data_IF_365948565596
#
_entry.id   IF_365948565596
#
_cell.length_a   1.000
_cell.length_b   1.000
_cell.length_c   1.000
_cell.angle_alpha   90.00
_cell.angle_beta   90.00
_cell.angle_gamma   90.00
#
_symmetry.space_group_name_H-M   'P 1'
#
loop_
_entity.id
_entity.type
_entity.pdbx_description
1 polymer ?
#
# COMPACT_ATOMS: atom_id res chain seq x y z
N UNK A 1 5.85 38.56 -18.02
CA UNK A 1 5.46 37.66 -17.33
C UNK A 1 4.01 37.44 -17.82
N UNK A 2 3.58 36.58 -17.77
CA UNK A 2 1.63 35.78 -18.14
C UNK A 2 2.03 35.08 -16.39
N UNK A 3 0.74 35.68 -16.19
CA UNK A 3 0.48 35.00 -15.25
C UNK A 3 -0.86 33.35 -15.99
N UNK A 4 -0.47 32.77 -15.29
CA UNK A 4 -0.81 31.79 -15.43
C UNK A 4 -2.19 31.41 -14.54
N UNK A 5 -3.12 31.37 -15.14
CA UNK A 5 -4.43 31.54 -14.45
C UNK A 5 -5.18 29.86 -14.28
N UNK A 6 -5.34 29.43 -12.74
CA UNK A 6 -6.03 28.32 -12.55
C UNK A 6 -7.10 27.45 -13.27
N UNK A 7 -7.30 26.45 -13.69
CA UNK A 7 -8.65 25.92 -14.40
C UNK A 7 -9.34 25.43 -13.19
N UNK A 8 -9.69 26.25 -12.28
CA UNK A 8 -10.57 25.34 -11.14
C UNK A 8 -11.75 26.71 -11.06
N UNK A 9 -12.58 26.88 -11.95
CA UNK A 9 -13.72 28.08 -11.89
C UNK A 9 -14.17 28.51 -12.81
N UNK A 10 -15.54 27.32 -13.83
CA UNK A 10 -16.63 27.62 -14.20
C UNK A 10 -17.04 26.04 -14.13
N UNK A 11 -17.55 25.74 -13.37
CA UNK A 11 -19.43 26.13 -13.36
C UNK A 11 -20.08 26.11 -12.23
N UNK A 12 -21.05 27.04 -12.04
CA UNK A 12 -22.19 27.07 -11.18
C UNK A 12 -23.73 26.69 -11.51
N UNK A 13 -24.47 25.66 -10.99
CA UNK A 13 -25.69 25.73 -10.89
C UNK A 13 -26.33 25.53 -11.77
N UNK A 14 -27.40 24.29 -11.55
CA UNK A 14 -28.99 24.53 -12.15
C UNK A 14 -29.81 23.38 -11.56
N UNK A 15 -30.41 24.02 -10.37
CA UNK A 15 -31.27 23.06 -9.46
C UNK A 15 -32.27 22.92 -10.10
N UNK A 16 -33.31 22.35 -9.46
CA UNK A 16 -35.01 21.83 -8.51
C UNK A 16 -35.86 20.86 -10.10
N UNK A 17 -36.15 20.14 -9.31
CA UNK A 17 -37.62 19.86 -9.49
C UNK A 17 -38.25 19.07 -10.04
N UNK A 18 -38.47 17.40 -9.47
CA UNK A 18 -40.06 16.78 -9.46
C UNK A 18 -40.13 15.82 -8.79
N UNK A 19 -40.65 16.19 -7.78
CA UNK A 19 -42.43 15.94 -7.04
C UNK A 19 -42.08 14.34 -7.65
N UNK A 20 -42.67 13.43 -6.14
CA UNK A 20 -43.77 12.60 -5.23
C UNK A 20 -44.40 11.41 -6.47
N UNK A 21 -44.23 10.15 -5.60
CA UNK A 21 -45.53 9.50 -5.48
C UNK A 21 -45.46 7.71 -5.48
N UNK A 22 -45.84 7.47 -4.05
CA UNK A 22 -46.24 6.13 -3.82
C UNK A 22 -45.58 4.97 -3.66
N UNK A 23 -45.62 4.11 -2.70
CA UNK A 23 -46.69 3.70 -2.09
C UNK A 23 -46.77 2.18 -1.16
N UNK A 24 -47.30 1.90 0.10
CA UNK A 24 -47.03 0.92 0.50
C UNK A 24 -47.41 -0.25 0.54
N UNK A 25 -46.96 -1.25 1.40
CA UNK A 25 -47.06 -2.46 1.91
C UNK A 25 -46.88 -4.01 1.85
N UNK A 26 -47.10 -4.57 2.89
CA UNK A 26 -47.44 -6.17 3.44
C UNK A 26 -46.04 -6.67 3.52
N UNK A 27 -45.94 -6.89 5.11
CA UNK A 27 -47.28 -7.63 6.15
C UNK A 27 -47.19 -8.82 5.85
N UNK A 28 -46.64 -9.36 7.24
CA UNK A 28 -47.37 -11.66 7.32
C UNK A 28 -46.40 -12.42 6.48
N UNK A 29 -45.97 -13.67 7.16
CA UNK A 29 -45.69 -13.81 8.81
C UNK A 29 -45.52 -15.31 8.67
N UNK A 30 -45.11 -16.01 9.51
CA UNK A 30 -45.15 -16.89 10.53
C UNK A 30 -44.68 -18.55 10.17
N UNK A 31 -44.12 -18.86 10.84
CA UNK A 31 -43.99 -20.78 11.08
C UNK A 31 -43.23 -21.10 10.09
N UNK A 32 -42.04 -22.18 10.82
CA UNK A 32 -42.14 -22.91 11.87
C UNK A 32 -41.23 -24.05 11.26
N UNK A 33 -40.60 -24.81 12.50
CA UNK A 33 -40.46 -26.03 12.56
C UNK A 33 -39.05 -26.73 11.90
N UNK A 34 -38.00 -27.07 12.83
CA UNK A 34 -36.75 -27.86 12.65
C UNK A 34 -37.81 -29.10 13.76
N UNK A 35 -37.37 -30.33 13.83
CA UNK A 35 -35.73 -30.99 12.78
C UNK A 35 -36.58 -32.62 12.29
N UNK A 36 -35.72 -33.37 11.84
CA UNK A 36 -34.94 -34.78 11.46
C UNK A 36 -33.88 -35.35 11.47
N UNK A 37 -33.53 -35.55 12.41
CA UNK A 37 -32.40 -36.97 12.34
C UNK A 37 -32.60 -37.91 11.24
N UNK A 38 -31.54 -38.77 10.12
CA UNK A 38 -31.53 -40.15 10.50
C UNK A 38 -29.98 -40.05 9.92
N UNK A 39 -28.99 -40.23 10.73
CA UNK A 39 -28.58 -41.75 11.49
C UNK A 39 -27.74 -42.07 10.08
N UNK A 40 -26.35 -43.11 10.51
CA UNK A 40 -25.28 -43.51 9.97
C UNK A 40 -25.59 -44.07 8.55
N UNK A 41 -24.47 -44.48 7.54
CA UNK A 41 -23.28 -45.77 7.28
C UNK A 41 -22.12 -45.68 7.20
N UNK A 42 -21.15 -46.54 8.21
CA UNK A 42 -19.36 -46.17 7.43
C UNK A 42 -19.78 -47.47 6.01
N UNK A 43 -18.27 -47.50 5.38
CA UNK A 43 -18.23 -47.81 4.41
C UNK A 43 -16.88 -47.30 4.24
N UNK A 44 -15.67 -48.42 4.49
CA UNK A 44 -14.58 -48.03 4.24
C UNK A 44 -13.62 -48.71 2.70
N UNK A 45 -12.28 -48.23 2.64
CA UNK A 45 -11.50 -48.52 1.57
C UNK A 45 -11.44 -47.54 0.05
N UNK A 46 -10.09 -47.36 -0.04
CA UNK A 46 -8.95 -48.07 -0.13
C UNK A 46 -7.97 -46.69 -0.49
N UNK A 47 -6.30 -46.90 0.26
CA UNK A 47 -5.45 -46.41 -0.49
C UNK A 47 -5.30 -45.93 -1.63
N UNK A 48 -5.00 -45.13 -2.18
CA UNK A 48 -3.95 -44.65 -3.22
C UNK A 48 -3.00 -43.60 -2.82
N UNK A 49 -1.94 -43.52 -2.35
CA UNK A 49 -0.38 -42.95 -2.64
C UNK A 49 -0.24 -41.90 -3.93
N UNK A 50 -0.36 -41.09 -3.95
CA UNK A 50 0.60 -40.15 -5.15
C UNK A 50 1.28 -39.19 -4.14
N UNK A 51 2.37 -39.43 -4.29
CA UNK A 51 3.42 -38.93 -4.22
C UNK A 51 3.57 -37.41 -5.45
N UNK A 52 3.20 -36.18 -5.68
CA UNK A 52 3.53 -35.39 -6.58
C UNK A 52 4.89 -34.74 -6.37
N UNK A 53 5.85 -35.53 -6.73
CA UNK A 53 7.44 -35.26 -7.82
C UNK A 53 7.71 -34.12 -8.02
N UNK A 54 8.22 -33.15 -7.00
CA UNK A 54 8.77 -31.71 -7.48
C UNK A 54 9.60 -32.24 -8.85
N UNK A 55 9.20 -31.89 -10.01
CA UNK A 55 10.17 -31.67 -11.30
C UNK A 55 11.09 -30.63 -11.06
N UNK A 56 12.16 -30.77 -10.56
CA UNK A 56 13.18 -30.03 -10.95
C UNK A 56 13.44 -30.37 -12.16
N UNK A 57 13.16 -29.61 -12.66
CA UNK A 57 13.96 -29.17 -14.02
C UNK A 57 15.52 -28.58 -13.84
N UNK A 58 16.48 -29.64 -14.01
CA UNK A 58 17.79 -29.25 -14.43
C UNK A 58 18.18 -29.27 -15.38
N UNK A 59 18.02 -28.38 -16.40
CA UNK A 59 18.71 -28.07 -17.58
C UNK A 59 19.67 -26.82 -17.50
N UNK A 60 21.06 -27.93 -17.35
CA UNK A 60 22.68 -27.34 -17.20
C UNK A 60 22.82 -27.02 -18.65
N UNK A 61 22.55 -26.13 -19.40
CA UNK A 61 23.07 -25.98 -20.58
C UNK A 61 24.44 -24.61 -20.04
N UNK A 62 25.57 -25.09 -20.06
CA UNK A 62 26.93 -24.99 -20.47
C UNK A 62 27.25 -24.15 -21.65
N UNK A 63 26.43 -22.53 -21.51
CA UNK A 63 26.82 -21.57 -22.26
C UNK A 63 26.98 -20.48 -21.60
N UNK A 64 28.33 -19.89 -21.48
CA UNK A 64 29.14 -18.85 -20.60
C UNK A 64 27.34 -17.62 -21.16
N UNK A 65 26.87 -17.67 -20.64
CA UNK A 65 25.50 -16.59 -20.89
C UNK A 65 25.74 -15.97 -19.78
N UNK A 66 25.79 -14.91 -19.81
CA UNK A 66 25.51 -13.76 -18.57
C UNK A 66 24.64 -13.76 -18.55
N UNK A 67 24.08 -14.38 -17.20
CA UNK A 67 22.63 -14.64 -16.19
C UNK A 67 21.66 -13.72 -16.56
N UNK A 68 20.90 -13.07 -17.40
CA UNK A 68 19.55 -12.39 -17.54
C UNK A 68 19.19 -12.10 -16.16
N UNK A 69 19.31 -10.60 -15.58
CA UNK A 69 19.12 -10.61 -14.66
C UNK A 69 17.33 -10.04 -14.54
N UNK A 70 16.68 -10.08 -13.86
CA UNK A 70 15.44 -10.00 -14.06
C UNK A 70 14.68 -9.56 -12.29
N UNK A 71 13.21 -9.23 -12.62
CA UNK A 71 12.84 -8.24 -11.56
C UNK A 71 11.38 -8.05 -11.56
N UNK A 72 10.55 -7.27 -10.76
CA UNK A 72 9.30 -6.69 -10.70
C UNK A 72 9.97 -5.41 -10.84
N UNK A 73 9.13 -4.04 -11.85
CA UNK A 73 9.01 -3.04 -11.80
C UNK A 73 7.66 -2.44 -11.40
N UNK A 74 7.03 -1.38 -10.86
CA UNK A 74 6.20 -0.70 -10.66
C UNK A 74 6.18 0.71 -10.69
N UNK A 75 5.79 1.63 -12.01
CA UNK A 75 6.06 2.74 -12.35
C UNK A 75 3.94 3.65 -11.97
N UNK A 76 4.74 4.47 -11.20
CA UNK A 76 2.95 5.01 -10.47
C UNK A 76 3.46 6.64 -11.07
N UNK A 77 2.52 7.56 -11.59
CA UNK A 77 2.58 8.68 -11.55
C UNK A 77 1.23 9.41 -11.19
N UNK A 78 0.99 9.67 -10.34
CA UNK A 78 -0.35 10.81 -9.86
C UNK A 78 -1.24 10.12 -9.25
N UNK A 79 -1.36 8.68 -8.92
CA UNK A 79 -1.74 7.29 -8.59
C UNK A 79 -2.81 6.65 -9.43
N UNK A 80 -2.00 6.93 -10.67
CA UNK A 80 -1.91 5.95 -11.94
C UNK A 80 -0.72 5.09 -12.27
N UNK A 81 -0.60 3.99 -12.43
CA UNK A 81 0.15 2.96 -12.95
C UNK A 81 0.14 3.27 -14.33
N UNK A 82 1.82 3.64 -14.46
CA UNK A 82 2.43 3.73 -16.07
C UNK A 82 2.80 2.46 -16.41
N UNK A 83 2.35 2.33 -17.61
CA UNK A 83 2.90 0.50 -18.78
C UNK A 83 3.91 1.34 -19.26
N UNK A 84 4.71 0.74 -19.52
CA UNK A 84 6.34 1.08 -19.94
C UNK A 84 6.37 0.10 -20.92
N UNK A 85 6.73 0.80 -22.52
CA UNK A 85 7.04 -0.09 -23.65
C UNK A 85 8.53 -0.18 -23.52
N UNK A 86 8.75 -1.11 -24.13
CA UNK A 86 10.37 -0.57 -24.52
C UNK A 86 10.46 -1.35 -26.38
N UNK A 87 11.42 -0.85 -26.75
CA UNK A 87 12.10 -1.14 -28.31
C UNK A 87 12.21 -2.28 -28.46
N UNK A 88 11.75 -3.47 -29.46
CA UNK A 88 11.75 -4.50 -29.37
C UNK A 88 13.40 -4.75 -29.86
N UNK A 89 14.39 -5.64 -28.85
CA UNK A 89 15.44 -5.72 -28.98
C UNK A 89 16.36 -4.81 -27.78
N UNK A 90 15.74 -3.98 -27.63
CA UNK A 90 16.03 -3.45 -26.36
C UNK A 90 17.12 -4.23 -25.25
N UNK A 91 18.22 -4.22 -24.50
CA UNK A 91 19.15 -4.83 -23.58
C UNK A 91 18.11 -5.25 -22.23
N UNK A 92 17.20 -3.90 -22.22
CA UNK A 92 16.15 -3.87 -21.20
C UNK A 92 14.97 -3.99 -22.00
N UNK A 93 14.10 -5.21 -21.35
CA UNK A 93 12.91 -5.03 -21.57
C UNK A 93 11.42 -5.60 -20.55
N UNK A 94 10.10 -5.09 -20.91
CA UNK A 94 9.27 -6.03 -20.20
C UNK A 94 8.72 -6.44 -20.60
N UNK A 95 8.20 -7.45 -20.07
CA UNK A 95 7.40 -8.77 -20.42
C UNK A 95 6.42 -8.33 -21.01
N UNK A 96 6.29 -8.76 -22.20
CA UNK A 96 4.38 -8.30 -22.94
C UNK A 96 3.26 -9.54 -22.16
N UNK A 97 3.72 -10.23 -21.62
CA UNK A 97 2.29 -10.98 -21.09
C UNK A 97 2.27 -10.49 -19.59
N UNK A 98 3.46 -10.53 -18.98
CA UNK A 98 3.35 -10.62 -17.27
C UNK A 98 3.82 -9.05 -17.28
N UNK A 99 2.79 -8.01 -17.58
CA UNK A 99 2.97 -6.44 -17.19
C UNK A 99 3.76 -6.26 -15.54
N UNK A 100 4.32 -5.58 -15.24
CA UNK A 100 5.47 -5.37 -14.29
C UNK A 100 7.08 -6.21 -14.41
N UNK A 101 7.00 -7.29 -15.48
CA UNK A 101 8.01 -8.13 -14.72
C UNK A 101 9.09 -7.56 -16.01
N UNK A 102 10.56 -7.36 -15.59
CA UNK A 102 11.51 -6.65 -16.29
C UNK A 102 12.79 -7.64 -16.31
N UNK A 103 13.51 -7.64 -17.49
CA UNK A 103 14.57 -8.45 -17.84
C UNK A 103 15.73 -7.69 -18.02
N UNK A 104 17.07 -7.74 -18.13
CA UNK A 104 18.35 -7.22 -18.99
C UNK A 104 19.33 -7.67 -19.22
N UNK A 105 20.02 -7.99 -20.16
CA UNK A 105 20.62 -8.85 -20.51
C UNK A 105 22.76 -8.14 -20.04
N UNK A 106 22.44 -7.25 -19.70
CA UNK A 106 23.72 -6.46 -19.44
C UNK A 106 23.71 -5.85 -17.94
N UNK A 107 24.43 -5.83 -17.33
CA UNK A 107 24.71 -4.62 -15.98
C UNK A 107 24.50 -3.59 -16.27
N UNK A 108 23.38 -2.97 -15.97
CA UNK A 108 22.91 -1.45 -16.36
C UNK A 108 22.09 -0.70 -15.02
N UNK A 109 22.28 0.71 -15.20
CA UNK A 109 21.80 1.48 -14.29
C UNK A 109 20.06 1.57 -14.25
N UNK A 110 19.70 2.00 -13.24
CA UNK A 110 17.93 2.05 -12.91
C UNK A 110 18.08 3.18 -14.22
N UNK A 111 18.36 4.20 -14.07
CA UNK A 111 18.01 5.43 -15.09
C UNK A 111 18.61 4.77 -16.38
N UNK A 112 19.47 4.18 -16.46
CA UNK A 112 19.72 3.81 -18.14
C UNK A 112 18.53 2.65 -18.90
N UNK A 113 18.25 1.57 -18.12
CA UNK A 113 17.44 1.01 -18.06
C UNK A 113 15.80 1.87 -18.42
N UNK A 114 15.78 3.13 -17.54
CA UNK A 114 14.29 3.71 -17.68
C UNK A 114 13.72 3.53 -18.90
N UNK A 115 15.14 5.22 -19.46
CA UNK A 115 15.43 5.47 -20.74
C UNK A 115 15.44 4.33 -22.39
N UNK A 116 15.59 3.32 -21.56
CA UNK A 116 14.94 2.52 -23.20
C UNK A 116 13.17 2.33 -22.79
N UNK A 117 13.07 2.96 -22.29
CA UNK A 117 11.49 2.56 -21.60
C UNK A 117 10.94 4.24 -22.41
N UNK A 118 11.53 5.13 -22.51
CA UNK A 118 11.26 6.79 -22.89
C UNK A 118 11.11 7.44 -21.40
N UNK A 119 11.47 6.71 -20.28
CA UNK A 119 11.25 7.79 -19.28
C UNK A 119 12.99 8.11 -18.78
N UNK A 120 13.09 9.56 -18.56
CA UNK A 120 14.01 10.22 -18.12
C UNK A 120 14.36 10.24 -16.35
N UNK A 121 15.06 9.32 -15.87
CA UNK A 121 14.66 9.56 -14.04
C UNK A 121 16.40 10.34 -14.48
N UNK A 122 16.27 11.18 -12.64
CA UNK A 122 16.78 12.12 -12.03
C UNK A 122 16.97 12.41 -10.57
N UNK A 123 17.63 12.44 -10.00
CA UNK A 123 17.11 12.42 -8.32
C UNK A 123 16.26 13.43 -7.85
N UNK A 124 15.97 14.29 -8.97
CA UNK A 124 14.91 15.18 -8.59
C UNK A 124 13.82 15.85 -9.61
N UNK A 125 13.87 14.97 -10.58
CA UNK A 125 13.54 14.78 -11.95
C UNK A 125 12.98 13.45 -12.12
N UNK A 126 11.54 13.13 -12.82
CA UNK A 126 11.50 12.58 -13.67
C UNK A 126 10.64 12.79 -14.91
N UNK A 127 10.85 12.30 -16.27
CA UNK A 127 10.00 12.88 -17.63
C UNK A 127 9.70 11.65 -17.82
N UNK A 128 8.52 11.46 -18.09
CA UNK A 128 7.55 10.04 -18.92
C UNK A 128 6.31 10.90 -19.81
N UNK A 129 6.28 10.29 -20.21
CA UNK A 129 5.31 9.90 -21.52
C UNK A 129 5.48 11.88 -22.40
N UNK A 130 6.51 12.38 -22.08
CA UNK A 130 7.00 13.78 -22.40
C UNK A 130 6.87 14.83 -21.80
N UNK A 131 6.09 14.68 -20.46
CA UNK A 131 5.77 15.60 -19.18
C UNK A 131 6.92 15.30 -18.36
N UNK A 132 7.23 16.32 -17.62
CA UNK A 132 8.80 16.37 -17.04
C UNK A 132 7.87 16.35 -15.22
N UNK A 133 8.13 15.55 -14.51
CA UNK A 133 7.88 16.35 -13.14
C UNK A 133 9.26 16.70 -12.17
N UNK A 134 9.17 17.92 -11.64
CA UNK A 134 10.33 18.16 -10.83
C UNK A 134 9.97 18.15 -9.11
N UNK A 135 10.59 17.84 -7.93
CA UNK A 135 10.54 18.26 -6.80
C UNK A 135 10.41 19.01 -6.52
N UNK A 136 10.83 20.09 -7.20
CA UNK A 136 11.09 21.88 -6.86
C UNK A 136 9.97 22.23 -7.00
N UNK A 137 8.49 21.44 -7.58
CA UNK A 137 7.28 21.89 -8.21
C UNK A 137 6.82 21.60 -6.28
N UNK A 138 5.40 22.41 -6.06
CA UNK A 138 4.92 22.34 -4.79
C UNK A 138 4.00 21.23 -4.94
N UNK A 139 3.78 20.27 -3.87
CA UNK A 139 3.13 18.51 -4.12
C UNK A 139 3.59 17.54 -4.86
N UNK A 140 4.95 17.91 -5.65
CA UNK A 140 5.50 16.89 -6.22
C UNK A 140 6.72 16.06 -5.43
N UNK A 141 6.22 14.65 -4.94
CA UNK A 141 7.59 13.85 -4.60
C UNK A 141 8.11 12.82 -5.09
N UNK A 142 8.95 12.71 -5.86
CA UNK A 142 9.71 11.39 -6.62
C UNK A 142 10.63 10.42 -5.86
N UNK A 143 10.08 9.11 -5.95
CA UNK A 143 10.96 8.05 -5.19
C UNK A 143 10.98 7.17 -5.92
N UNK A 144 12.39 6.11 -5.77
CA UNK A 144 12.65 5.01 -6.73
C UNK A 144 13.13 4.35 -5.35
N UNK A 145 12.87 2.94 -5.26
CA UNK A 145 12.63 2.08 -4.23
C UNK A 145 13.30 0.63 -4.86
N UNK A 146 13.67 -0.19 -4.18
CA UNK A 146 14.11 -1.18 -4.24
C UNK A 146 14.21 -2.07 -3.45
N UNK A 147 13.17 -2.67 -3.21
CA UNK A 147 12.51 -4.04 -1.86
C UNK A 147 12.57 -3.19 -0.64
N UNK A 148 11.68 -2.02 -0.79
CA UNK A 148 11.34 -0.83 0.25
C UNK A 148 12.54 -0.24 0.69
N UNK A 149 14.02 -0.35 -0.01
CA UNK A 149 14.60 1.11 -0.13
C UNK A 149 15.18 1.65 -0.59
N UNK A 150 14.87 3.30 -0.62
CA UNK A 150 15.00 3.95 -1.09
C UNK A 150 16.27 4.57 -2.15
N UNK A 151 16.20 5.03 -3.15
CA UNK A 151 17.82 5.39 -3.61
C UNK A 151 17.83 6.37 -4.14
N UNK A 152 18.67 7.16 -3.71
CA UNK A 152 18.88 8.60 -3.78
C UNK A 152 19.08 9.07 -5.37
N UNK A 153 19.96 8.49 -5.83
CA UNK A 153 20.39 8.54 -7.98
C UNK A 153 20.27 7.11 -8.27
N UNK A 154 19.13 7.26 -9.72
CA UNK A 154 18.91 6.25 -10.44
C UNK A 154 19.75 6.07 -11.48
N UNK A 155 20.70 7.08 -11.21
CA UNK A 155 22.07 6.62 -12.47
C UNK A 155 23.18 5.99 -11.23
N UNK A 156 23.52 6.09 -10.01
CA UNK A 156 24.20 5.27 -9.31
C UNK A 156 23.87 3.65 -8.66
N UNK A 157 22.24 3.30 -8.83
CA UNK A 157 22.29 2.09 -8.17
C UNK A 157 21.81 1.08 -9.90
N UNK A 158 22.88 0.16 -9.73
CA UNK A 158 22.72 -1.29 -10.59
C UNK A 158 21.97 -1.37 -10.57
N UNK A 159 21.32 -2.33 -11.33
CA UNK A 159 20.07 -3.20 -11.49
C UNK A 159 20.52 -4.79 -11.22
N UNK A 160 19.98 -5.45 -10.36
CA UNK A 160 20.58 -6.94 -9.67
C UNK A 160 19.26 -7.75 -9.83
N UNK A 161 19.52 -9.21 -9.90
CA UNK A 161 18.98 -9.89 -10.19
C UNK A 161 17.53 -9.73 -8.73
N UNK A 162 16.13 -8.97 -8.92
CA UNK A 162 15.68 -9.20 -8.03
C UNK A 162 14.19 -10.68 -8.54
N UNK A 163 14.74 -11.65 -8.05
CA UNK A 163 14.55 -12.94 -7.45
C UNK A 163 13.08 -12.66 -6.41
N UNK A 164 11.44 -13.06 -7.03
CA UNK A 164 10.61 -12.53 -7.29
C UNK A 164 10.05 -11.84 -6.03
N UNK A 165 10.63 -11.14 -4.68
CA UNK A 165 10.15 -10.53 -3.89
C UNK A 165 10.43 -9.63 -3.19
N UNK A 166 11.02 -9.11 -4.48
CA UNK A 166 11.82 -7.65 -4.21
C UNK A 166 11.59 -6.83 -5.51
N UNK A 167 10.44 -5.71 -5.68
CA UNK A 167 9.74 -5.11 -6.15
C UNK A 167 10.82 -3.53 -6.47
N UNK A 168 10.88 -2.96 -7.96
CA UNK A 168 11.65 -1.75 -7.95
C UNK A 168 10.22 -1.49 -7.95
N UNK A 169 10.36 0.32 -7.20
CA UNK A 169 9.14 0.96 -7.66
C UNK A 169 9.47 2.49 -7.59
N UNK A 170 9.40 2.86 -9.17
CA UNK A 170 9.53 4.67 -9.38
C UNK A 170 8.16 5.46 -9.26
N UNK A 171 7.95 6.46 -8.16
CA UNK A 171 6.61 6.89 -7.82
C UNK A 171 7.12 8.37 -7.86
N UNK A 172 6.20 8.86 -8.28
CA UNK A 172 5.37 10.45 -8.27
C UNK A 172 4.05 10.72 -8.01
N UNK A 173 4.17 11.18 -6.48
CA UNK A 173 3.35 11.46 -6.11
C UNK A 173 2.48 12.94 -5.92
N UNK A 174 1.32 13.33 -6.82
CA UNK A 174 0.78 14.75 -5.98
C UNK A 174 -0.55 14.13 -5.02
N UNK A 175 -0.21 15.14 -3.69
CA UNK A 175 -1.10 14.97 -2.85
C UNK A 175 -2.81 15.30 -3.00
N UNK A 176 -2.82 15.80 -4.30
CA UNK A 176 -4.46 15.97 -4.42
C UNK A 176 -5.10 14.51 -4.83
N UNK A 177 -4.47 13.30 -4.74
CA UNK A 177 -4.81 12.13 -5.15
C UNK A 177 -6.06 11.87 -4.18
N UNK A 178 -6.75 10.58 -4.61
CA UNK A 178 -8.20 10.41 -4.34
C UNK A 178 -7.10 9.42 -2.60
N UNK A 179 -7.74 9.16 -2.18
CA UNK A 179 -7.31 8.28 -0.72
C UNK A 179 -8.13 7.39 -0.82
N UNK A 180 -8.28 5.46 -0.70
CA UNK A 180 -6.91 5.00 -0.71
C UNK A 180 -6.46 5.06 -2.51
N UNK A 181 -7.08 5.54 -2.73
CA UNK A 181 -7.01 5.43 -4.47
C UNK A 181 -6.91 4.60 -5.53
N UNK A 182 -6.63 3.74 -6.13
CA UNK A 182 -6.90 2.35 -6.80
C UNK A 182 -6.72 1.65 -6.41
N UNK A 183 -7.44 0.64 -6.19
CA UNK A 183 -7.41 -0.86 -5.82
C UNK A 183 -6.43 -1.84 -6.63
N UNK A 184 -5.55 -2.80 -6.14
CA UNK A 184 -4.82 -3.40 -7.10
C UNK A 184 -5.01 -4.82 -6.34
N UNK A 185 -5.00 -6.25 -7.63
CA UNK A 185 -5.21 -7.33 -6.87
C UNK A 185 -3.94 -8.18 -6.20
N UNK A 186 -3.96 -9.04 -5.95
CA UNK A 186 -2.65 -9.42 -5.10
C UNK A 186 -1.82 -9.98 -5.68
N UNK A 187 -2.06 -10.44 -6.89
CA UNK A 187 -0.70 -10.74 -7.66
C UNK A 187 -0.48 -9.28 -8.27
N UNK A 188 -0.49 -7.97 -8.26
CA UNK A 188 -0.24 -7.00 -8.65
C UNK A 188 1.18 -6.48 -7.61
N UNK A 189 2.32 -5.69 -7.98
CA UNK A 189 3.20 -5.69 -6.93
C UNK A 189 2.37 -4.47 -6.02
N UNK A 190 2.54 -4.53 -4.57
CA UNK A 190 1.89 -3.70 -3.46
C UNK A 190 2.65 -3.58 -2.35
N UNK A 191 2.78 -2.61 -1.76
CA UNK A 191 3.50 -2.42 -0.84
C UNK A 191 2.96 -3.52 0.45
N UNK A 192 4.38 -3.75 1.20
CA UNK A 192 3.91 -4.27 2.56
C UNK A 192 4.99 -3.36 3.70
N UNK A 193 4.53 -3.78 4.87
CA UNK A 193 5.64 -3.31 6.07
C UNK A 193 5.01 -3.41 7.21
N UNK A 194 5.68 -2.86 8.33
CA UNK A 194 5.15 -3.07 9.82
C UNK A 194 4.58 -2.29 10.36
N UNK A 195 3.53 -2.35 11.06
CA UNK A 195 2.96 -1.58 11.76
C UNK A 195 2.79 -2.00 13.60
N UNK A 196 3.53 -1.18 14.26
CA UNK A 196 3.56 -1.46 15.99
C UNK A 196 2.38 0.08 16.68
N UNK A 197 1.39 -0.44 17.50
CA UNK A 197 0.84 0.88 17.96
C UNK A 197 0.80 0.92 19.65
N UNK A 198 1.44 1.87 20.18
CA UNK A 198 1.23 1.22 21.93
C UNK A 198 0.57 2.80 22.36
N UNK A 199 -0.27 2.47 23.65
CA UNK A 199 -1.05 2.95 24.18
C UNK A 199 -0.88 3.23 25.54
N UNK A 200 -0.20 4.07 26.24
CA UNK A 200 0.12 4.54 27.52
C UNK A 200 1.16 3.24 27.71
N UNK A 201 1.88 2.94 26.63
CA UNK A 201 3.07 1.90 26.54
C UNK A 201 3.16 0.78 26.54
N UNK A 202 1.42 0.30 26.35
CA UNK A 202 0.97 -0.97 26.29
C UNK A 202 0.63 -1.53 24.94
N UNK A 203 1.73 -2.23 24.04
CA UNK A 203 1.40 -2.49 22.77
C UNK A 203 -0.33 -3.45 22.64
N UNK A 204 -0.52 -2.62 21.15
CA UNK A 204 -1.90 -3.23 20.81
C UNK A 204 -1.78 -4.76 20.23
N UNK A 205 -2.40 -5.45 19.99
CA UNK A 205 -2.18 -6.68 19.50
C UNK A 205 -2.73 -6.98 18.20
N UNK A 206 -2.51 -6.45 17.10
CA UNK A 206 -2.93 -6.83 15.89
C UNK A 206 -3.06 -8.27 15.55
N UNK A 207 -2.99 -9.19 16.30
CA UNK A 207 -3.12 -10.81 15.96
C UNK A 207 -4.45 -11.14 16.06
N UNK A 208 -4.86 -10.43 16.92
CA UNK A 208 -6.79 -10.01 16.84
C UNK A 208 -7.68 -10.20 15.53
N UNK A 209 -8.23 -11.38 15.43
CA UNK A 209 -9.38 -11.55 14.58
C UNK A 209 -10.15 -10.35 13.71
N UNK A 210 -10.74 -9.48 15.05
CA UNK A 210 -10.71 -7.48 14.57
C UNK A 210 -10.21 -7.32 13.11
N UNK A 211 -8.75 -7.32 13.51
CA UNK A 211 -7.82 -6.44 12.76
C UNK A 211 -6.99 -7.17 11.51
N UNK A 212 -7.55 -9.03 11.31
CA UNK A 212 -6.67 -9.22 10.33
C UNK A 212 -7.96 -9.73 9.16
N UNK A 213 -7.65 -9.19 7.85
CA UNK A 213 -8.30 -8.94 6.57
C UNK A 213 -9.48 -7.93 7.10
N UNK A 214 -9.53 -6.96 8.04
CA UNK A 214 -10.53 -5.90 8.26
C UNK A 214 -10.70 -4.90 6.99
N UNK A 215 -10.15 -4.85 6.39
CA UNK A 215 -10.56 -4.27 4.96
C UNK A 215 -9.37 -4.94 3.96
N UNK A 216 -10.22 -4.50 2.41
CA UNK A 216 -9.48 -4.78 1.09
C UNK A 216 -8.31 -3.78 0.62
N UNK A 217 -8.17 -3.15 0.99
CA UNK A 217 -7.30 -1.77 0.91
C UNK A 217 -5.89 -1.71 1.53
N UNK A 218 -6.14 -2.36 2.70
CA UNK A 218 -5.27 -2.46 4.14
C UNK A 218 -5.21 -2.94 5.05
N UNK A 219 -5.25 -4.46 4.96
CA UNK A 219 -4.84 -5.68 5.96
C UNK A 219 -3.36 -6.39 6.65
N UNK A 220 -3.48 -7.09 7.86
CA UNK A 220 -2.72 -7.93 8.56
C UNK A 220 -3.48 -9.95 7.83
N UNK A 221 -2.26 -10.16 7.40
CA UNK A 221 -2.54 -11.68 6.82
C UNK A 221 -2.42 -12.66 8.44
N UNK A 222 -3.48 -13.47 8.76
CA UNK A 222 -3.74 -14.05 10.31
C UNK A 222 -2.42 -15.45 10.33
N UNK A 223 -2.03 -15.91 9.37
CA UNK A 223 -0.96 -17.09 9.21
C UNK A 223 0.25 -16.41 8.95
N UNK A 224 0.46 -15.17 8.90
CA UNK A 224 1.55 -14.29 8.94
C UNK A 224 1.86 -13.69 10.57
N UNK A 225 0.59 -14.18 11.03
CA UNK A 225 0.36 -13.41 12.61
C UNK A 225 0.82 -12.29 12.64
N UNK A 226 0.14 -11.65 11.46
CA UNK A 226 -0.42 -9.87 12.10
C UNK A 226 1.04 -9.41 11.20
N UNK A 227 2.47 -10.05 11.29
CA UNK A 227 3.87 -9.53 11.43
C UNK A 227 3.84 -8.20 10.23
N UNK A 228 3.61 -8.46 9.12
CA UNK A 228 3.27 -7.68 8.45
C UNK A 228 1.86 -6.92 7.62
N UNK A 229 1.69 -5.55 7.10
CA UNK A 229 0.50 -5.05 6.19
C UNK A 229 0.83 -5.89 5.24
N UNK A 230 -0.18 -5.18 4.47
CA UNK A 230 -0.20 -5.83 2.91
C UNK A 230 -1.36 -4.43 2.64
N UNK A 231 -0.50 -3.41 1.31
CA UNK A 231 -1.62 -2.75 0.79
C UNK A 231 -1.74 -2.31 -0.43
N UNK A 232 -3.35 -3.05 -0.62
CA UNK A 232 -3.54 -3.07 -2.08
C UNK A 232 -4.04 -2.05 -2.78
N UNK A 233 -3.22 -0.93 -2.77
CA UNK A 233 -4.08 0.45 -3.35
C UNK A 233 -3.01 1.55 -3.60
N UNK A 234 -2.81 2.15 -4.68
CA UNK A 234 -2.21 2.95 -5.52
C UNK A 234 -1.52 3.99 -4.65
N UNK A 235 -2.40 4.90 -3.80
CA UNK A 235 -2.33 5.73 -2.91
C UNK A 235 -2.85 5.96 -1.55
N UNK A 236 -2.00 4.89 -0.65
CA UNK A 236 -2.79 4.52 0.80
C UNK A 236 -1.94 5.48 2.04
N UNK A 237 -2.34 6.69 2.39
CA UNK A 237 -2.24 7.25 3.69
C UNK A 237 -2.08 7.05 5.20
N UNK A 238 -1.42 6.88 5.82
CA UNK A 238 -1.02 6.60 6.71
C UNK A 238 -2.33 6.30 7.60
N UNK A 239 -3.14 7.38 7.83
CA UNK A 239 -4.26 7.90 8.43
C UNK A 239 -5.66 7.03 8.18
N UNK A 240 -5.60 6.43 6.83
CA UNK A 240 -6.40 6.07 5.70
C UNK A 240 -6.27 4.46 6.26
N UNK A 241 -4.99 3.90 6.74
CA UNK A 241 -4.61 2.39 6.93
C UNK A 241 -5.15 2.32 8.52
N UNK A 242 -4.65 3.41 9.07
CA UNK A 242 -5.06 3.50 11.02
C UNK A 242 -6.48 3.04 11.19
N UNK A 243 -7.32 4.13 10.24
CA UNK A 243 -8.50 4.18 10.12
C UNK A 243 -9.76 2.95 9.81
N UNK A 244 -8.95 2.00 9.08
CA UNK A 244 -9.41 0.41 8.21
C UNK A 244 -9.81 -0.04 9.79
N UNK A 245 -8.97 -0.06 10.81
CA UNK A 245 -9.56 -1.08 12.26
C UNK A 245 -10.39 -0.60 12.80
N UNK A 246 -10.80 -1.37 13.40
CA UNK A 246 -12.16 -1.73 14.56
C UNK A 246 -11.91 -0.61 15.35
N UNK A 247 -12.55 0.68 15.59
CA UNK A 247 -12.00 1.37 17.21
C UNK A 247 -11.12 2.17 16.73
N UNK A 248 -10.32 2.63 15.72
CA UNK A 248 -9.79 3.65 15.08
C UNK A 248 -10.27 4.64 14.24
N UNK A 249 -9.92 5.78 14.21
CA UNK A 249 -9.90 7.03 13.30
C UNK A 249 -9.29 7.76 14.00
N UNK A 250 -8.29 8.04 12.65
CA UNK A 250 -7.42 9.27 12.46
C UNK A 250 -7.92 10.52 11.75
N UNK A 251 -7.73 11.83 12.13
CA UNK A 251 -8.34 12.82 12.08
C UNK A 251 -7.04 13.81 11.48
N UNK A 252 -7.65 15.39 10.59
CA UNK A 252 -6.22 15.86 11.29
C UNK A 252 -5.32 16.01 11.81
N UNK A 253 -6.00 16.29 13.03
CA UNK A 253 -4.67 16.83 14.33
C UNK A 253 -5.19 15.80 15.43
N UNK A 254 -5.79 14.14 15.24
CA UNK A 254 -6.07 13.65 16.44
C UNK A 254 -6.41 12.19 15.92
N UNK A 255 -6.17 11.35 16.56
CA UNK A 255 -6.62 9.85 16.33
C UNK A 255 -7.45 9.21 17.97
N UNK A 256 -8.77 8.62 17.65
CA UNK A 256 -9.75 8.35 18.22
C UNK A 256 -9.39 6.64 18.29
N UNK A 257 -9.29 5.88 19.67
CA UNK A 257 -9.02 4.65 19.95
C UNK A 257 -9.92 4.39 20.90
N UNK A 258 -10.64 3.31 20.70
CA UNK A 258 -11.75 3.03 21.36
C UNK A 258 -12.52 3.60 22.10
N UNK A 259 -13.06 4.58 21.69
CA UNK A 259 -13.69 5.87 22.37
C UNK A 259 -13.04 6.96 23.21
N UNK A 260 -11.66 6.66 23.51
CA UNK A 260 -11.26 7.90 23.68
C UNK A 260 -9.91 8.89 22.53
N UNK A 261 -10.06 9.91 22.84
CA UNK A 261 -9.42 10.71 21.80
C UNK A 261 -8.06 11.81 22.26
N UNK A 262 -7.21 10.80 21.15
CA UNK A 262 -6.11 11.36 21.63
C UNK A 262 -5.67 12.68 20.95
N UNK A 263 -5.14 13.93 20.88
CA UNK A 263 -4.02 14.89 20.06
C UNK A 263 -2.59 15.32 20.15
N UNK A 264 -2.58 15.23 18.54
CA UNK A 264 -1.40 15.24 18.81
C UNK A 264 -0.25 16.30 19.09
N UNK A 265 -1.49 17.66 19.46
CA UNK A 265 -0.50 18.89 20.40
C UNK A 265 -1.60 18.84 21.19
N UNK A 266 -2.12 18.36 22.42
CA UNK A 266 -2.85 17.85 23.15
C UNK A 266 -1.79 17.93 25.11
N UNK A 267 -2.65 18.53 26.00
CA UNK A 267 -2.09 18.95 27.16
C UNK A 267 -1.86 17.89 27.65
N UNK A 268 -3.13 16.79 27.50
CA UNK A 268 -3.81 15.59 28.56
C UNK A 268 -3.54 13.97 27.83
N UNK A 269 -3.27 14.63 26.34
CA UNK A 269 -3.01 13.55 25.53
C UNK A 269 -1.62 13.73 24.32
N UNK A 270 -1.00 12.83 23.85
CA UNK A 270 -0.51 12.96 22.95
C UNK A 270 -0.90 11.86 21.25
N UNK A 271 -0.46 12.09 20.52
CA UNK A 271 -1.02 11.43 19.50
C UNK A 271 0.71 11.41 18.34
N UNK A 272 1.13 10.38 17.66
CA UNK A 272 2.20 10.46 16.92
C UNK A 272 2.41 9.67 15.96
N UNK A 273 2.98 9.40 15.23
CA UNK A 273 2.87 8.80 13.79
C UNK A 273 4.44 8.96 13.54
N UNK A 274 5.39 7.99 13.68
CA UNK A 274 6.46 7.91 12.45
C UNK A 274 6.88 6.84 11.98
N UNK A 275 7.06 6.73 10.91
CA UNK A 275 7.00 6.09 9.79
C UNK A 275 8.98 5.87 9.35
N UNK A 276 9.48 4.79 9.53
CA UNK A 276 11.41 4.90 9.66
C UNK A 276 11.81 5.22 10.60
N UNK A 277 11.42 5.77 12.13
CA UNK A 277 11.30 6.68 12.76
C UNK A 277 11.92 8.14 12.83
N UNK A 278 11.03 8.77 11.81
CA UNK A 278 11.11 9.73 11.54
C UNK A 278 9.30 10.26 11.42
N UNK A 279 8.89 11.38 12.23
CA UNK A 279 7.71 12.28 12.68
C UNK A 279 6.99 12.65 10.81
N UNK A 280 5.78 11.83 11.08
CA UNK A 280 5.32 12.34 9.73
C UNK A 280 3.87 13.08 9.68
N UNK A 281 3.37 13.50 8.90
CA UNK A 281 1.63 13.81 8.99
C UNK A 281 0.97 12.10 8.15
N UNK A 282 -0.08 11.93 9.35
CA UNK A 282 -0.66 10.41 8.58
C UNK A 282 -1.49 11.05 7.18
N UNK A 283 -2.31 12.11 7.66
CA UNK A 283 -3.18 12.72 6.44
C UNK A 283 -2.87 12.58 4.92
N UNK A 284 -1.21 13.17 5.01
CA UNK A 284 0.07 13.20 3.89
C UNK A 284 0.15 12.27 3.75
N UNK A 285 1.21 11.63 4.59
CA UNK A 285 2.17 10.30 4.21
C UNK A 285 1.47 9.39 3.45
N UNK A 286 1.84 8.89 2.16
CA UNK A 286 1.58 7.65 1.17
C UNK A 286 2.61 6.61 2.19
N UNK A 287 1.59 5.57 2.43
CA UNK A 287 2.74 4.18 2.46
C UNK A 287 3.65 3.67 1.55
N UNK A 288 4.68 3.18 1.61
CA UNK A 288 5.69 2.90 0.73
C UNK A 288 5.81 1.48 1.26
N UNK A 289 6.54 0.67 0.16
CA UNK A 289 6.92 -0.90 0.86
C UNK A 289 8.08 -0.86 1.82
N UNK A 290 7.93 -1.73 2.59
CA UNK A 290 8.94 -1.77 4.05
C UNK A 290 8.79 -0.71 4.77
N UNK A 291 7.89 0.08 4.61
CA UNK A 291 7.75 0.97 5.80
C UNK A 291 7.31 0.82 6.83
N UNK A 292 8.12 1.25 8.15
CA UNK A 292 7.66 0.78 9.69
C UNK A 292 7.30 2.13 10.13
N UNK A 293 5.77 1.83 10.35
CA UNK A 293 4.94 2.60 11.22
C UNK A 293 4.89 2.34 12.77
N UNK A 294 5.10 3.15 13.35
CA UNK A 294 5.06 3.54 14.93
C UNK A 294 3.91 4.23 15.66
N UNK A 295 2.63 3.90 15.98
CA UNK A 295 1.80 4.70 16.26
C UNK A 295 2.11 5.04 17.97
N UNK A 296 2.06 5.72 18.81
CA UNK A 296 1.64 5.80 20.26
C UNK A 296 0.88 7.03 20.57
N UNK A 297 0.59 6.48 20.92
CA UNK A 297 -0.89 7.27 22.15
C UNK A 297 -0.58 7.42 23.55
N UNK A 298 -0.40 8.17 24.32
CA UNK A 298 -0.58 8.73 25.71
C UNK A 298 -1.08 9.40 26.61
N UNK A 299 -1.63 9.06 27.69
CA UNK A 299 -2.41 10.33 28.26
C UNK A 299 -1.35 10.89 29.36
N UNK A 300 -1.70 11.98 29.47
CA UNK A 300 -0.80 12.51 30.58
C UNK A 300 -1.14 11.89 32.32
N UNK A 301 0.23 11.21 32.93
CA UNK A 301 -0.31 11.17 33.97
C UNK A 301 -0.43 12.36 34.88
N UNK A 302 -1.39 13.00 35.29
CA UNK A 302 -1.91 13.68 36.53
C UNK A 302 -2.01 13.54 37.99
N UNK A 303 -1.31 12.15 37.97
CA UNK A 303 -0.61 11.46 39.36
C UNK A 303 0.36 11.61 40.16
N UNK A 304 0.82 13.31 39.63
CA UNK A 304 1.75 14.04 40.99
C UNK A 304 1.11 14.51 41.97
N UNK A 305 0.79 14.27 42.74
CA UNK A 305 0.47 13.94 43.89
C UNK A 305 0.41 15.42 44.51
N UNK A 306 -0.35 16.14 44.88
CA UNK A 306 -0.89 17.20 46.42
C UNK A 306 -0.09 16.33 47.42
N UNK A 307 1.19 15.91 47.53
CA UNK A 307 1.64 15.69 49.22
C UNK A 307 2.39 16.21 49.86
N UNK A 308 1.80 17.93 50.33
CA UNK A 308 2.93 19.34 50.98
C UNK A 308 1.68 20.12 51.21
N UNK A 309 1.22 19.49 52.18
CA UNK A 309 0.40 20.25 53.51
C UNK A 309 -0.08 18.85 54.81
N UNK A 310 1.10 19.23 55.46
CA UNK A 310 0.66 19.03 56.88
C UNK A 310 2.05 19.14 57.59
#
# INVERSE_FOLDING_TARGET
MPLKLSRSQITAVLAALLVLLAGCSSLGGSGGETPTETDATTEEETMSDETTESEMDTNTTSGDSESELSGRMLVVVEGQEKHLDTEPGAKFSFNETNEHTWTVEEPMTLAEALETANVTAEPDSLTIDGETYNESDTNTTITYQVAGTEIEDPSEYTLEDMNPAHELVVRVDDHDQEVPGRLVEQSHPHPHGRLNMTVDGEPVDFTQEKYVMAEEAFHFHGDENAARWHGHSLNLTAAYALSTFPGMNVSEDAMTYNGTTYMENGSETSFTVTVDGEEVDPNTYVLKDGDSIEVTLNESDDSTVNEASN
#
